data_IF_454384760126
#
_entry.id   IF_454384760126
#
_cell.length_a   1.000
_cell.length_b   1.000
_cell.length_c   1.000
_cell.angle_alpha   90.00
_cell.angle_beta   90.00
_cell.angle_gamma   90.00
#
_symmetry.space_group_name_H-M   'P 1'
#
loop_
_entity.id
_entity.type
_entity.pdbx_description
1 polymer ?
#
# COMPACT_ATOMS: atom_id res chain seq x y z
N UNK A 1 -15.95 2.34 -3.77
CA UNK A 1 -14.76 2.69 -3.61
C UNK A 1 -13.76 1.59 -3.64
N UNK A 2 -12.26 1.95 -4.36
CA UNK A 2 -11.46 0.64 -5.04
C UNK A 2 -10.62 0.30 -3.96
N UNK A 3 -9.96 -0.68 -4.14
CA UNK A 3 -9.07 -0.99 -2.74
C UNK A 3 -7.86 -0.28 -3.09
N UNK A 4 -7.11 0.57 -3.97
CA UNK A 4 -6.41 1.48 -4.15
C UNK A 4 -6.43 2.86 -3.92
N UNK A 5 -8.20 3.01 -3.68
CA UNK A 5 -8.65 4.41 -3.00
C UNK A 5 -8.73 4.19 -1.60
N UNK A 6 -8.97 3.21 -1.05
CA UNK A 6 -9.14 2.93 0.45
C UNK A 6 -7.29 2.77 1.01
N UNK A 7 -6.82 2.67 0.49
CA UNK A 7 -5.45 2.23 0.83
C UNK A 7 -4.84 4.19 0.76
N UNK A 8 -5.59 4.38 0.05
CA UNK A 8 -4.70 5.85 -0.37
C UNK A 8 -5.53 7.00 0.82
N UNK A 9 -6.82 6.56 0.86
CA UNK A 9 -7.56 7.16 2.15
C UNK A 9 -6.70 6.57 3.32
N UNK A 10 -6.87 5.71 3.63
CA UNK A 10 -6.45 5.46 4.80
C UNK A 10 -4.73 5.68 5.16
N UNK A 11 -3.75 5.67 4.24
CA UNK A 11 -2.70 6.31 4.40
C UNK A 11 -2.48 7.87 5.07
N UNK A 12 -3.13 8.53 4.02
CA UNK A 12 -3.62 10.08 4.11
C UNK A 12 -3.90 9.93 5.27
N UNK A 13 -4.95 9.54 5.65
CA UNK A 13 -5.92 10.05 7.45
C UNK A 13 -4.41 9.55 8.31
N UNK A 14 -3.87 8.76 8.17
CA UNK A 14 -3.03 8.01 9.79
C UNK A 14 -1.48 8.66 9.46
N UNK A 15 -1.10 9.35 8.50
CA UNK A 15 -0.11 9.82 8.27
C UNK A 15 0.20 10.89 7.98
N UNK A 16 -0.77 11.82 6.98
CA UNK A 16 -0.73 12.84 6.60
C UNK A 16 0.55 13.26 5.73
N UNK A 17 0.70 11.95 4.63
CA UNK A 17 1.99 11.62 3.93
C UNK A 17 2.36 13.50 2.71
N UNK A 18 3.44 14.11 2.61
CA UNK A 18 3.88 14.80 1.87
C UNK A 18 3.95 14.40 0.39
N UNK A 19 4.06 12.91 0.27
CA UNK A 19 3.82 12.17 -1.07
C UNK A 19 3.27 10.72 -1.01
N UNK A 20 1.99 10.41 -1.37
CA UNK A 20 1.96 9.53 -1.58
C UNK A 20 1.72 8.87 -2.84
N UNK A 21 2.30 7.45 -3.51
CA UNK A 21 1.31 7.48 -4.40
C UNK A 21 1.38 5.30 -4.47
N UNK A 22 0.15 5.59 -4.83
CA UNK A 22 -0.47 3.87 -4.66
C UNK A 22 -0.38 3.57 -6.59
N UNK A 23 0.27 2.84 -6.42
CA UNK A 23 0.20 1.76 -8.11
C UNK A 23 -0.51 0.34 -7.55
N UNK A 24 -1.51 0.14 -8.66
CA UNK A 24 -2.16 -0.90 -8.83
C UNK A 24 -1.30 -1.88 -10.01
N UNK A 25 -0.30 -2.59 -9.41
CA UNK A 25 0.33 -3.73 -10.24
C UNK A 25 -0.36 -4.94 -10.88
N UNK A 26 -1.73 -4.74 -10.40
CA UNK A 26 -2.53 -6.50 -11.02
C UNK A 26 -2.21 -6.41 -12.68
N UNK A 27 -2.68 -5.24 -13.66
CA UNK A 27 -2.01 -5.20 -14.85
C UNK A 27 -1.13 -6.21 -15.27
N UNK A 28 -0.30 -6.15 -14.74
CA UNK A 28 0.94 -6.41 -14.93
C UNK A 28 1.05 -8.14 -15.05
N UNK A 29 0.25 -8.56 -14.07
CA UNK A 29 0.20 -10.34 -14.66
C UNK A 29 -1.11 -10.91 -15.23
N UNK A 30 -1.53 -9.80 -16.53
CA UNK A 30 -2.87 -10.17 -17.23
C UNK A 30 -1.75 -11.26 -18.05
N UNK A 31 -2.84 -12.54 -17.98
CA UNK A 31 -1.70 -13.25 -19.19
C UNK A 31 -1.52 -14.39 -18.57
N UNK A 32 -0.93 -14.40 -17.60
CA UNK A 32 -0.32 -15.36 -16.69
C UNK A 32 -1.29 -16.42 -16.08
N UNK A 33 -1.03 -17.61 -16.28
CA UNK A 33 -2.17 -19.01 -15.54
C UNK A 33 -2.36 -18.03 -14.11
N UNK A 34 -3.63 -18.52 -13.80
CA UNK A 34 -3.96 -17.97 -12.14
C UNK A 34 -4.25 -16.66 -12.17
N UNK A 35 -3.91 -15.83 -13.21
CA UNK A 35 -4.57 -14.43 -13.06
C UNK A 35 -6.09 -14.20 -12.96
N UNK A 36 -6.98 -13.96 -12.39
CA UNK A 36 -8.22 -13.98 -11.93
C UNK A 36 -9.20 -12.94 -12.41
N UNK A 37 -8.24 -11.63 -13.22
CA UNK A 37 -8.76 -10.97 -14.16
C UNK A 37 -9.34 -9.62 -13.12
N UNK A 38 -9.26 -9.79 -12.03
CA UNK A 38 -9.98 -9.26 -11.29
C UNK A 38 -9.15 -7.82 -10.80
N UNK A 39 -7.71 -7.84 -11.00
CA UNK A 39 -7.04 -6.53 -10.75
C UNK A 39 -7.21 -6.30 -9.12
N UNK A 40 -6.46 -5.48 -8.70
CA UNK A 40 -6.45 -4.89 -7.59
C UNK A 40 -6.61 -5.89 -6.71
N UNK A 41 -4.97 -6.70 -7.01
CA UNK A 41 -4.59 -8.08 -5.68
C UNK A 41 -3.05 -7.70 -5.63
N UNK A 42 -2.54 -6.80 -6.45
CA UNK A 42 -0.85 -6.46 -6.60
C UNK A 42 -0.59 -4.76 -6.01
N UNK A 43 -0.22 -4.70 -5.51
CA UNK A 43 0.20 -2.81 -4.93
C UNK A 43 1.53 -2.57 -4.89
N UNK A 44 1.42 -1.34 -5.03
CA UNK A 44 2.78 -0.69 -5.01
C UNK A 44 2.85 0.56 -4.23
N UNK A 45 2.91 0.87 -2.95
CA UNK A 45 3.06 2.06 -2.33
C UNK A 45 4.45 2.80 -1.88
N UNK A 46 4.43 4.04 -2.29
CA UNK A 46 5.39 4.89 -1.87
C UNK A 46 4.73 5.75 -1.63
N UNK A 47 5.58 6.56 -0.01
CA UNK A 47 4.99 7.09 1.00
C UNK A 47 6.28 7.57 1.69
N UNK A 48 6.03 8.87 1.40
CA UNK A 48 7.12 9.89 2.52
C UNK A 48 6.18 10.94 3.50
N UNK A 49 6.59 10.61 5.07
CA UNK A 49 6.01 11.41 5.93
C UNK A 49 6.80 11.41 6.84
N UNK A 50 6.50 12.93 7.57
CA UNK A 50 7.68 12.55 8.74
C UNK A 50 7.56 12.12 10.07
N UNK A 51 6.02 11.59 10.03
CA UNK A 51 6.08 10.73 11.22
C UNK A 51 7.07 9.14 11.02
N UNK A 52 7.55 8.56 9.77
CA UNK A 52 8.33 7.71 9.75
C UNK A 52 10.25 8.06 9.97
N UNK A 53 10.47 9.36 10.07
CA UNK A 53 11.99 9.93 10.03
C UNK A 53 12.58 9.40 11.41
N UNK A 54 11.67 8.63 12.25
CA UNK A 54 12.34 8.64 13.91
C UNK A 54 11.80 6.98 14.35
N UNK A 55 11.38 6.39 12.80
CA UNK A 55 11.23 4.76 12.69
C UNK A 55 11.87 4.07 12.13
N UNK A 56 12.69 2.59 12.60
CA UNK A 56 13.18 2.14 11.74
C UNK A 56 12.27 1.37 10.83
N UNK A 57 12.87 0.46 10.09
CA UNK A 57 12.38 -0.41 9.27
C UNK A 57 11.24 -1.22 9.16
N UNK A 58 11.45 -1.76 10.15
CA UNK A 58 10.43 -2.58 10.79
C UNK A 58 8.90 -1.70 11.39
N UNK A 59 9.49 -0.86 12.37
CA UNK A 59 8.61 0.13 13.02
C UNK A 59 7.66 0.75 11.59
N UNK A 60 8.66 1.26 10.46
CA UNK A 60 7.41 1.91 9.26
C UNK A 60 6.82 0.45 8.89
N UNK A 61 6.84 -0.42 8.58
CA UNK A 61 6.62 -1.34 7.62
C UNK A 61 4.99 -1.92 8.86
N UNK A 62 5.62 -1.79 10.25
CA UNK A 62 4.33 -2.54 11.12
C UNK A 62 3.50 -1.06 10.70
N UNK A 63 4.13 0.32 11.35
CA UNK A 63 2.72 1.50 10.80
C UNK A 63 1.80 1.50 9.67
N UNK A 64 2.16 1.18 8.97
CA UNK A 64 1.58 1.09 7.72
C UNK A 64 0.85 -0.02 7.85
N UNK A 65 1.02 -1.58 7.90
CA UNK A 65 0.58 -2.63 8.18
C UNK A 65 -0.96 -2.02 9.00
N UNK A 66 -0.78 -1.71 9.99
CA UNK A 66 -1.23 -0.98 11.12
C UNK A 66 -2.65 -0.33 10.50
N UNK A 67 -2.27 0.66 9.90
CA UNK A 67 -2.88 1.86 9.43
C UNK A 67 -3.80 1.14 8.21
N UNK A 68 -3.97 0.09 7.43
CA UNK A 68 -4.06 -0.92 6.43
C UNK A 68 -5.17 -1.59 6.59
N UNK A 69 -4.67 -1.93 8.17
CA UNK A 69 -5.65 -2.87 8.83
C UNK A 69 -6.03 -4.22 7.98
N UNK A 70 -7.57 -4.32 7.67
CA UNK A 70 -8.69 -5.28 7.02
C UNK A 70 -7.86 -5.96 5.21
N UNK A 71 -7.43 -4.91 4.97
CA UNK A 71 -7.36 -4.18 3.55
C UNK A 71 -6.13 -5.29 3.25
N UNK A 72 -5.22 -5.65 4.20
CA UNK A 72 -3.79 -6.28 3.76
C UNK A 72 -4.21 -7.69 3.42
N UNK A 73 -4.75 -8.52 4.78
CA UNK A 73 -5.48 -9.83 3.73
C UNK A 73 -6.22 -9.93 2.16
N UNK A 74 -7.58 -8.58 2.13
CA UNK A 74 -7.66 -8.67 1.34
C UNK A 74 -6.89 -8.52 -0.59
N UNK A 75 -5.59 -8.82 0.05
CA UNK A 75 -4.61 -8.45 -1.24
C UNK A 75 -3.85 -9.28 -1.29
N UNK A 76 -2.93 -9.71 -2.34
CA UNK A 76 -1.93 -10.76 -2.65
C UNK A 76 -1.15 -10.60 -2.17
N UNK A 77 -0.32 -9.15 -3.01
CA UNK A 77 0.92 -8.79 -2.92
C UNK A 77 1.06 -7.14 -2.28
N UNK A 78 2.02 -6.52 -1.61
CA UNK A 78 1.72 -5.01 -1.02
C UNK A 78 3.97 -5.11 -0.92
N UNK A 79 3.81 -4.35 -2.41
CA UNK A 79 5.66 -3.50 -1.56
C UNK A 79 5.29 -2.22 -1.15
N UNK A 80 6.14 -1.84 -0.57
CA UNK A 80 6.06 -0.91 0.06
C UNK A 80 7.62 0.07 0.33
N UNK A 81 7.57 1.22 -0.05
CA UNK A 81 8.68 2.06 -0.17
C UNK A 81 8.45 3.22 0.85
N UNK A 82 8.96 3.11 2.08
CA UNK A 82 8.69 4.08 2.69
C UNK A 82 9.45 5.16 3.81
N UNK A 83 9.72 5.75 4.00
CA UNK A 83 10.43 7.51 4.02
C UNK A 83 10.15 8.54 4.60
N UNK A 84 10.62 9.57 5.20
CA UNK A 84 10.53 9.91 5.85
C UNK A 84 9.87 11.44 4.97
#
# INVERSE_FOLDING_TARGET
MSIREEIETRLSAAFEPRELVVQDDSDQHIGHAGHDGKGESHFSVRIRAVAFGEMNRVAQHRAVHKALGDIVPRIHALALDIGA
#
